data_IF_077484230918
#
_entry.id   IF_077484230918
#
_cell.length_a   1.000
_cell.length_b   1.000
_cell.length_c   1.000
_cell.angle_alpha   90.00
_cell.angle_beta   90.00
_cell.angle_gamma   90.00
#
_symmetry.space_group_name_H-M   'P 1'
#
loop_
_entity.id
_entity.type
_entity.pdbx_description
1 polymer ?
#
# COMPACT_ATOMS: atom_id res chain seq x y z
N UNK A 1 -14.22 -27.20 -9.37
CA UNK A 1 -13.40 -26.45 -9.15
C UNK A 1 -13.58 -25.98 -7.67
N UNK A 2 -11.82 -26.15 -6.80
CA UNK A 2 -12.36 -25.80 -5.54
C UNK A 2 -11.41 -24.43 -4.99
N UNK A 3 -11.61 -23.44 -4.38
CA UNK A 3 -11.68 -22.20 -3.68
C UNK A 3 -10.15 -22.53 -2.35
N UNK A 4 -9.05 -22.00 -3.01
CA UNK A 4 -7.85 -22.44 -2.40
C UNK A 4 -7.67 -20.72 -2.13
N UNK A 5 -8.19 -19.85 -2.58
CA UNK A 5 -7.30 -18.40 -1.77
C UNK A 5 -8.19 -17.23 -1.98
N UNK A 6 -8.82 -16.47 -1.22
CA UNK A 6 -9.70 -15.26 -0.62
C UNK A 6 -8.78 -14.32 -0.82
N UNK A 7 -8.80 -13.23 -1.58
CA UNK A 7 -7.82 -11.89 -1.39
C UNK A 7 -9.21 -11.04 -1.10
N UNK A 8 -8.96 -9.74 -0.25
CA UNK A 8 -9.92 -8.88 -0.31
C UNK A 8 -9.50 -8.14 -0.36
N UNK A 9 -9.75 -6.78 -0.74
CA UNK A 9 -9.35 -5.03 -0.36
C UNK A 9 -9.81 -4.85 0.98
N UNK A 10 -9.39 -3.63 1.39
CA UNK A 10 -9.64 -3.27 2.83
C UNK A 10 -11.13 -2.15 2.52
N UNK A 11 -10.30 -0.81 2.41
CA UNK A 11 -11.17 0.32 2.22
C UNK A 11 -12.57 -0.07 1.23
N UNK A 12 -13.77 0.57 1.90
CA UNK A 12 -14.75 0.08 0.61
C UNK A 12 -15.34 -1.24 0.30
N UNK A 13 -14.40 -2.17 0.96
CA UNK A 13 -14.81 -3.87 0.65
C UNK A 13 -14.55 -4.95 2.18
N UNK A 14 -13.86 -5.29 2.60
CA UNK A 14 -13.86 -6.00 3.94
C UNK A 14 -13.78 -5.11 5.19
N UNK A 15 -14.08 -3.50 5.57
CA UNK A 15 -13.89 -2.67 5.94
C UNK A 15 -15.40 -1.39 5.87
N UNK A 16 -16.39 -1.46 6.79
CA UNK A 16 -16.99 -0.21 6.77
C UNK A 16 -16.66 0.89 6.91
N UNK A 17 -17.52 2.03 6.35
CA UNK A 17 -16.98 3.43 6.23
C UNK A 17 -16.62 3.97 7.70
N UNK A 18 -17.04 3.21 8.53
CA UNK A 18 -16.47 3.33 10.20
C UNK A 18 -15.03 2.50 10.39
N UNK A 19 -14.53 2.20 9.28
CA UNK A 19 -13.07 1.48 9.01
C UNK A 19 -12.87 -0.30 10.43
N UNK A 20 -13.69 -0.22 10.45
CA UNK A 20 -14.18 -1.62 11.09
C UNK A 20 -15.24 -2.41 10.62
N UNK A 21 -14.73 -3.75 11.07
CA UNK A 21 -15.83 -5.28 10.40
C UNK A 21 -15.81 -6.10 11.71
N UNK A 22 -16.53 -7.08 11.47
CA UNK A 22 -17.37 -7.97 12.38
C UNK A 22 -16.22 -9.20 12.67
N UNK A 23 -15.54 -8.95 13.96
CA UNK A 23 -14.70 -9.89 13.99
C UNK A 23 -14.87 -11.00 14.17
N UNK A 24 -16.00 -11.70 15.88
CA UNK A 24 -16.15 -12.50 15.44
C UNK A 24 -16.74 -13.60 14.55
N UNK A 25 -17.52 -13.07 13.64
CA UNK A 25 -17.61 -13.61 12.48
C UNK A 25 -16.66 -13.78 11.46
N UNK A 26 -16.12 -12.98 11.03
CA UNK A 26 -14.83 -13.55 10.51
C UNK A 26 -13.88 -14.54 10.76
N UNK A 27 -13.47 -14.35 12.45
CA UNK A 27 -13.02 -14.96 13.02
C UNK A 27 -13.67 -16.69 12.48
N UNK A 28 -14.73 -16.84 13.34
CA UNK A 28 -15.32 -17.98 12.41
C UNK A 28 -15.23 -18.27 11.24
N UNK A 29 -14.96 -17.46 10.59
CA UNK A 29 -14.96 -18.32 9.25
C UNK A 29 -13.73 -18.39 8.70
N UNK A 30 -13.14 -17.38 9.41
CA UNK A 30 -11.53 -17.67 8.83
C UNK A 30 -10.67 -19.34 9.22
N UNK A 31 -11.54 -19.56 10.49
CA UNK A 31 -11.29 -21.12 11.29
C UNK A 31 -11.78 -22.40 10.17
N UNK A 32 -12.86 -22.00 9.61
CA UNK A 32 -13.42 -22.68 8.72
C UNK A 32 -12.49 -23.03 7.21
N UNK A 33 -11.83 -21.28 6.70
CA UNK A 33 -10.86 -21.29 5.37
C UNK A 33 -10.02 -22.54 6.24
N UNK A 34 -9.37 -22.21 7.25
CA UNK A 34 -7.89 -22.82 7.52
C UNK A 34 -8.15 -24.65 7.78
N UNK A 35 -9.45 -24.76 8.10
CA UNK A 35 -9.90 -26.30 7.98
C UNK A 35 -9.59 -27.12 6.76
N UNK A 36 -10.23 -25.86 5.76
CA UNK A 36 -10.12 -26.07 4.44
C UNK A 36 -9.10 -26.07 3.38
N UNK A 37 -8.07 -25.65 3.84
CA UNK A 37 -6.43 -24.91 3.51
C UNK A 37 -7.04 -23.86 2.21
N UNK A 38 -7.67 -23.46 2.75
CA UNK A 38 -8.12 -21.82 2.17
C UNK A 38 -7.09 -20.99 2.88
N UNK A 39 -6.00 -20.22 1.87
CA UNK A 39 -5.38 -19.02 2.02
C UNK A 39 -6.02 -18.07 1.94
N UNK A 40 -6.21 -16.68 3.13
CA UNK A 40 -6.40 -15.70 3.11
C UNK A 40 -5.65 -14.57 2.94
N UNK A 41 -6.32 -13.28 2.33
CA UNK A 41 -5.09 -12.51 2.04
C UNK A 41 -5.64 -11.29 1.82
N UNK A 42 -5.06 -10.18 2.64
CA UNK A 42 -5.27 -8.69 2.68
C UNK A 42 -4.87 -7.87 1.54
N UNK A 43 -5.59 -7.31 0.44
CA UNK A 43 -4.66 -6.43 -0.47
C UNK A 43 -5.07 -5.29 -0.41
N UNK A 44 -3.95 -4.33 -0.45
CA UNK A 44 -4.31 -2.79 -0.14
C UNK A 44 -3.49 -1.92 -0.63
N UNK A 45 -3.92 -0.26 -0.61
CA UNK A 45 -2.92 0.05 -0.87
C UNK A 45 -2.39 0.56 0.38
N UNK A 46 -2.71 0.69 1.57
CA UNK A 46 -2.59 0.77 3.02
C UNK A 46 -1.12 0.18 3.04
N UNK A 47 -0.31 1.09 4.05
CA UNK A 47 0.53 0.73 4.79
C UNK A 47 0.01 -0.61 5.67
N UNK A 48 1.39 -1.64 5.50
CA UNK A 48 1.62 -2.82 5.57
C UNK A 48 1.31 -2.75 7.63
N UNK A 49 1.73 -1.87 8.60
CA UNK A 49 1.50 -1.51 9.80
C UNK A 49 0.10 -0.99 10.42
N UNK A 50 -0.33 -0.60 9.28
CA UNK A 50 -1.73 -0.48 9.09
C UNK A 50 -2.99 -1.28 8.90
N UNK A 51 -2.19 -2.27 8.04
CA UNK A 51 -3.20 -3.49 8.00
C UNK A 51 -3.33 -4.68 8.97
N UNK A 52 -1.66 -4.97 9.16
CA UNK A 52 -1.99 -6.07 10.20
C UNK A 52 -2.69 -5.78 11.67
N UNK A 53 -2.74 -3.97 12.13
CA UNK A 53 -3.52 -3.70 13.34
C UNK A 53 -5.18 -4.40 13.30
N UNK A 54 -5.49 -4.53 11.65
CA UNK A 54 -7.19 -4.53 11.59
C UNK A 54 -6.92 -6.44 12.24
N UNK A 55 -5.96 -6.92 12.39
CA UNK A 55 -5.93 -8.83 12.38
C UNK A 55 -4.69 -9.22 13.49
N UNK A 56 -4.45 -8.63 14.46
CA UNK A 56 -4.01 -9.04 15.45
C UNK A 56 -3.88 -10.41 16.06
N UNK A 57 -4.54 -10.75 15.99
CA UNK A 57 -5.00 -12.33 16.52
C UNK A 57 -4.14 -13.07 14.72
N UNK A 58 -4.48 -13.03 13.76
CA UNK A 58 -3.38 -13.49 12.63
C UNK A 58 -2.44 -12.99 11.93
N UNK A 59 -1.95 -11.81 11.97
CA UNK A 59 -1.60 -11.03 11.30
C UNK A 59 -0.21 -11.94 10.74
N UNK A 60 0.56 -13.12 11.79
CA UNK A 60 1.52 -14.12 11.73
C UNK A 60 1.48 -15.16 10.66
N UNK A 61 -0.47 -15.69 10.51
CA UNK A 61 -0.58 -16.82 9.46
C UNK A 61 -0.84 -15.90 8.26
N UNK A 62 -1.73 -15.06 7.77
CA UNK A 62 -2.34 -14.57 6.45
C UNK A 62 -1.11 -14.13 5.68
N UNK A 63 -1.37 -13.43 4.42
CA UNK A 63 -0.70 -12.65 3.43
C UNK A 63 -1.33 -11.34 3.39
N UNK A 64 -0.18 -10.30 3.38
CA UNK A 64 -0.48 -9.14 3.13
C UNK A 64 0.20 -8.98 1.65
N UNK A 65 -0.54 -8.33 0.70
CA UNK A 65 -0.39 -7.13 -0.19
C UNK A 65 -0.52 -5.70 0.01
N UNK A 66 0.54 -5.42 0.86
CA UNK A 66 0.94 -4.02 1.24
C UNK A 66 1.05 -3.20 0.06
N UNK A 67 0.79 -1.55 0.54
CA UNK A 67 1.61 -0.97 -0.74
C UNK A 67 0.99 -0.79 -2.33
N UNK A 68 -0.08 -1.10 -2.40
CA UNK A 68 -0.16 -1.53 -3.99
C UNK A 68 0.72 -2.81 -4.28
N UNK A 69 1.32 -3.69 -3.40
CA UNK A 69 1.66 -4.61 -4.38
C UNK A 69 3.63 -4.16 -3.92
N UNK A 70 3.91 -3.21 -2.95
CA UNK A 70 5.17 -2.79 -3.02
C UNK A 70 5.66 -3.57 -1.46
N UNK A 71 4.72 -4.28 -1.01
CA UNK A 71 5.34 -4.97 0.09
C UNK A 71 4.43 -6.52 0.40
N UNK A 72 5.12 -7.11 0.35
CA UNK A 72 4.62 -8.54 0.05
C UNK A 72 4.95 -9.56 0.77
N UNK A 73 3.97 -9.95 1.86
CA UNK A 73 4.82 -10.57 3.26
C UNK A 73 3.38 -11.82 3.12
N UNK A 74 4.11 -12.90 3.70
CA UNK A 74 3.37 -13.86 4.28
C UNK A 74 3.64 -14.53 5.07
N UNK A 75 2.93 -14.89 6.03
CA UNK A 75 3.26 -15.68 7.65
C UNK A 75 4.29 -14.79 8.04
N UNK A 76 4.49 -13.76 8.29
CA UNK A 76 5.70 -12.51 8.95
C UNK A 76 6.85 -12.85 8.43
N UNK A 77 6.75 -13.40 6.63
CA UNK A 77 8.20 -13.74 6.16
C UNK A 77 8.26 -12.55 4.57
N UNK A 78 9.04 -11.48 4.65
CA UNK A 78 8.78 -10.97 3.68
C UNK A 78 8.79 -12.12 2.12
N UNK A 79 7.88 -11.98 1.49
CA UNK A 79 8.18 -12.68 -0.14
C UNK A 79 8.51 -11.29 -0.97
N UNK A 80 8.52 -10.15 -1.27
CA UNK A 80 8.68 -9.28 -2.11
C UNK A 80 8.45 -7.83 -1.31
N UNK A 81 9.71 -6.97 -1.50
CA UNK A 81 9.91 -5.48 -1.50
C UNK A 81 10.40 -4.73 -2.94
N UNK A 82 9.44 -4.02 -2.97
CA UNK A 82 9.57 -3.18 -4.35
C UNK A 82 10.68 -2.40 -3.72
N UNK A 83 11.81 -1.76 -4.14
CA UNK A 83 12.92 -0.86 -3.90
C UNK A 83 12.87 -0.20 -5.07
N UNK A 84 13.04 1.31 -5.03
CA UNK A 84 13.70 2.08 -5.58
C UNK A 84 14.76 2.40 -5.12
N UNK A 85 15.66 2.71 -6.65
CA UNK A 85 17.24 2.63 -6.11
C UNK A 85 16.88 4.07 -5.45
N UNK A 86 18.18 4.58 -5.11
CA UNK A 86 18.67 5.96 -4.59
C UNK A 86 18.31 7.07 -5.33
N UNK A 87 19.43 6.86 -6.51
CA UNK A 87 19.05 7.41 -7.42
C UNK A 87 17.68 7.97 -8.08
N UNK A 88 17.04 7.01 -8.16
CA UNK A 88 15.30 6.85 -8.77
C UNK A 88 14.28 7.68 -7.35
N UNK A 89 14.86 7.46 -6.13
CA UNK A 89 13.89 7.79 -5.29
C UNK A 89 14.50 9.56 -5.22
N UNK A 90 15.81 9.93 -5.18
CA UNK A 90 16.06 11.43 -5.27
C UNK A 90 15.44 12.55 -6.64
N UNK A 91 15.48 11.60 -7.70
CA UNK A 91 15.20 12.26 -8.71
C UNK A 91 13.57 12.38 -8.61
N UNK A 92 12.52 11.45 -8.12
CA UNK A 92 10.91 11.31 -8.20
C UNK A 92 11.09 13.01 -6.47
N UNK A 93 11.77 12.65 -5.66
CA UNK A 93 11.72 13.64 -4.51
C UNK A 93 12.13 15.20 -5.08
N UNK A 94 13.49 15.09 -5.54
CA UNK A 94 13.26 16.39 -6.56
C UNK A 94 12.30 16.93 -7.38
N UNK A 95 11.70 16.43 -8.19
CA UNK A 95 10.77 16.51 -8.93
C UNK A 95 9.56 16.99 -8.74
N UNK A 96 8.70 16.34 -7.57
CA UNK A 96 7.88 16.37 -6.48
C UNK A 96 7.87 17.89 -5.76
N UNK A 97 9.23 18.06 -5.30
CA UNK A 97 9.30 19.36 -4.47
C UNK A 97 9.14 20.60 -5.33
N UNK A 98 9.20 20.38 -6.68
CA UNK A 98 9.15 21.45 -7.42
C UNK A 98 7.82 22.11 -7.69
N UNK A 99 6.62 20.81 -7.16
CA UNK A 99 5.32 21.45 -6.86
C UNK A 99 4.30 21.57 -5.95
N UNK A 100 4.37 23.01 -5.78
CA UNK A 100 3.72 23.32 -4.47
C UNK A 100 1.93 23.34 -4.17
N UNK A 101 1.73 22.57 -4.83
CA UNK A 101 0.67 21.87 -5.14
C UNK A 101 -0.10 20.04 -4.26
N UNK A 102 1.41 19.56 -4.39
CA UNK A 102 1.68 18.46 -3.83
C UNK A 102 2.31 18.36 -2.81
N UNK A 103 1.68 17.82 -1.71
CA UNK A 103 2.23 17.05 -0.43
C UNK A 103 2.74 15.90 -0.31
N UNK A 104 3.96 15.39 -0.09
CA UNK A 104 4.69 14.16 -0.18
C UNK A 104 4.68 13.30 1.02
N UNK A 105 4.00 12.23 0.80
CA UNK A 105 4.24 11.15 1.71
C UNK A 105 5.46 9.87 1.16
N UNK A 106 6.35 9.79 1.42
CA UNK A 106 7.19 9.15 0.76
C UNK A 106 7.32 7.82 1.80
N UNK A 107 6.69 6.48 1.23
CA UNK A 107 6.34 5.14 2.13
C UNK A 107 7.61 4.41 1.74
N UNK A 108 7.87 4.26 2.96
CA UNK A 108 9.36 3.20 3.18
C UNK A 108 9.17 2.24 4.39
N UNK A 109 9.59 1.45 4.01
CA UNK A 109 9.49 -0.43 5.08
C UNK A 109 9.53 -0.43 6.75
N UNK A 110 9.99 0.98 6.94
CA UNK A 110 10.18 1.18 8.54
C UNK A 110 9.33 1.94 9.00
N UNK A 111 8.76 2.76 8.34
CA UNK A 111 7.66 4.37 8.43
C UNK A 111 7.36 4.55 7.10
N UNK A 112 6.49 5.68 6.89
CA UNK A 112 6.02 6.43 5.96
C UNK A 112 7.17 7.82 6.52
N UNK A 113 6.93 8.63 5.51
CA UNK A 113 7.86 9.92 6.46
C UNK A 113 7.30 11.39 5.52
N UNK A 114 6.76 12.16 5.81
CA UNK A 114 5.94 13.50 5.28
C UNK A 114 7.02 14.81 6.13
N UNK A 115 6.94 15.84 5.60
CA UNK A 115 7.62 17.05 5.91
C UNK A 115 6.82 17.67 6.90
N UNK A 116 7.80 18.27 8.13
CA UNK A 116 7.29 18.51 9.09
C UNK A 116 6.42 19.89 8.49
N UNK A 117 6.94 20.80 7.27
CA UNK A 117 6.54 21.85 7.00
C UNK A 117 4.85 21.96 6.36
N UNK A 118 4.82 20.69 5.87
CA UNK A 118 2.90 20.20 5.86
C UNK A 118 2.03 20.33 6.30
N UNK A 119 0.75 20.93 5.71
CA UNK A 119 -0.57 21.42 6.39
C UNK A 119 -1.10 20.20 8.10
N UNK A 120 -1.23 20.35 9.01
CA UNK A 120 -1.36 19.92 10.14
C UNK A 120 -2.97 18.77 9.96
N UNK A 121 -3.48 19.53 8.81
CA UNK A 121 -4.89 18.77 8.78
C UNK A 121 -4.99 17.45 7.77
N UNK A 122 -4.12 17.62 6.57
CA UNK A 122 -3.34 16.75 5.89
C UNK A 122 -2.64 15.50 6.68
N UNK A 123 -1.47 16.15 7.42
CA UNK A 123 -1.09 15.05 8.12
C UNK A 123 -1.73 14.38 9.03
N UNK A 124 -2.79 14.85 9.70
CA UNK A 124 -4.00 14.27 10.31
C UNK A 124 -4.86 13.11 9.53
N UNK A 125 -4.61 13.61 8.52
CA UNK A 125 -5.49 12.67 7.53
C UNK A 125 -4.21 11.20 7.11
N UNK A 126 -3.54 11.62 6.76
CA UNK A 126 -2.23 10.57 6.58
C UNK A 126 -2.35 9.80 7.47
N UNK A 127 -1.77 10.05 9.06
CA UNK A 127 -1.93 8.99 10.03
C UNK A 127 -3.04 8.11 10.22
N UNK A 128 -4.26 8.36 9.93
CA UNK A 128 -5.59 7.03 9.78
C UNK A 128 -5.19 6.16 8.68
N UNK A 129 -4.09 6.53 7.58
CA UNK A 129 -3.68 5.34 6.60
C UNK A 129 -2.20 4.60 6.70
N UNK A 130 -1.22 5.88 7.27
CA UNK A 130 -0.37 5.39 7.97
C UNK A 130 0.56 5.32 9.62
N UNK A 131 0.02 4.15 9.91
CA UNK A 131 -0.02 4.10 11.43
C UNK A 131 1.65 4.32 11.96
N UNK A 132 2.87 4.00 10.87
CA UNK A 132 3.55 4.55 11.42
C UNK A 132 4.22 5.96 10.57
N UNK A 133 4.30 7.53 10.82
CA UNK A 133 4.54 7.94 10.14
C UNK A 133 5.57 9.14 10.54
N UNK A 134 6.48 9.48 10.48
CA UNK A 134 7.67 10.31 10.80
C UNK A 134 7.62 11.42 9.72
N UNK A 135 7.73 12.46 11.14
CA UNK A 135 7.82 13.87 10.44
C UNK A 135 8.98 14.55 10.35
N UNK A 136 9.53 14.59 8.99
CA UNK A 136 11.07 15.13 8.84
C UNK A 136 11.08 16.54 7.84
N UNK A 137 12.64 17.04 8.28
CA UNK A 137 12.80 18.09 8.21
C UNK A 137 12.37 18.70 6.23
N UNK A 138 13.38 17.38 6.04
CA UNK A 138 13.87 16.88 4.67
C UNK A 138 13.64 15.37 4.23
N UNK A 139 13.36 15.21 2.77
CA UNK A 139 13.69 13.73 2.34
C UNK A 139 15.08 13.10 2.53
N UNK A 140 16.25 13.80 2.81
CA UNK A 140 17.52 13.88 2.49
C UNK A 140 18.16 12.49 3.74
N UNK A 141 19.20 11.77 3.58
CA UNK A 141 19.48 10.73 4.05
C UNK A 141 18.50 10.34 5.10
N UNK A 142 17.62 9.59 4.98
CA UNK A 142 16.89 8.97 5.27
C UNK A 142 17.23 7.50 4.83
N UNK A 143 17.75 6.93 5.74
CA UNK A 143 17.99 5.09 5.25
C UNK A 143 16.83 4.04 5.68
N UNK A 144 15.93 4.18 4.17
CA UNK A 144 15.04 3.03 4.62
C UNK A 144 14.97 2.49 2.46
N UNK A 145 13.81 1.29 2.92
CA UNK A 145 13.58 0.63 1.78
C UNK A 145 12.55 1.52 1.18
N UNK A 146 12.11 2.45 -0.10
CA UNK A 146 11.11 2.86 0.00
C UNK A 146 10.69 2.25 -1.83
N UNK A 147 9.09 1.87 -1.25
CA UNK A 147 8.55 1.36 -2.79
C UNK A 147 7.19 2.53 -3.32
N UNK A 148 6.67 3.20 -2.72
CA UNK A 148 5.85 4.21 -3.20
C UNK A 148 6.00 5.62 -2.52
N UNK A 149 5.38 6.27 -3.23
CA UNK A 149 4.63 7.83 -2.61
C UNK A 149 3.31 8.04 -2.65
N UNK A 150 2.93 8.42 -1.49
CA UNK A 150 1.07 8.65 -1.36
C UNK A 150 1.20 10.60 -1.48
N UNK A 151 0.57 10.67 -2.83
CA UNK A 151 0.14 12.71 -3.09
C UNK A 151 -0.84 12.99 -2.16
N UNK A 152 -0.90 13.81 -1.79
CA UNK A 152 -2.47 14.60 -1.54
C UNK A 152 -2.65 15.81 -2.25
N UNK A 153 -3.47 15.76 -3.20
CA UNK A 153 -3.65 16.98 -3.84
C UNK A 153 -4.99 17.32 -4.16
N UNK A 154 -5.57 18.07 -4.11
CA UNK A 154 -7.07 18.92 -4.34
C UNK A 154 -7.52 18.25 -5.50
N UNK A 155 -8.60 17.44 -5.32
CA UNK A 155 -9.57 16.70 -6.37
C UNK A 155 -9.78 17.25 -7.76
N UNK A 156 -9.46 18.64 -8.08
CA UNK A 156 -9.89 19.18 -9.28
C UNK A 156 -8.74 19.37 -10.33
N UNK A 157 -7.43 19.00 -9.67
CA UNK A 157 -6.46 18.90 -9.86
C UNK A 157 -5.73 17.71 -10.25
N UNK A 158 -6.37 16.29 -9.77
CA UNK A 158 -6.20 14.85 -10.17
C UNK A 158 -5.42 14.66 -11.87
N UNK A 159 -6.48 15.35 -12.50
CA UNK A 159 -5.87 14.93 -14.07
C UNK A 159 -4.87 15.41 -14.41
N UNK A 160 -4.92 16.40 -14.50
CA UNK A 160 -3.57 17.36 -14.73
C UNK A 160 -2.32 16.98 -13.63
N UNK A 161 -2.42 16.73 -12.65
CA UNK A 161 -1.03 16.46 -11.65
C UNK A 161 -0.66 15.03 -12.44
N UNK A 162 -1.69 14.35 -12.68
CA UNK A 162 -1.13 12.91 -13.32
C UNK A 162 -0.64 12.65 -14.88
N UNK A 163 -0.81 13.90 -15.63
CA UNK A 163 -0.52 13.41 -16.43
C UNK A 163 0.79 13.83 -16.44
N UNK A 164 1.19 15.27 -16.24
CA UNK A 164 2.45 15.48 -15.89
C UNK A 164 3.47 15.09 -15.02
N UNK A 165 2.92 14.63 -14.05
CA UNK A 165 4.06 13.55 -13.44
C UNK A 165 4.33 12.08 -14.05
N UNK A 166 3.15 11.52 -15.17
CA UNK A 166 3.36 10.60 -15.78
C UNK A 166 4.28 10.91 -16.83
N UNK A 167 4.49 11.88 -17.79
CA UNK A 167 5.45 12.89 -18.49
C UNK A 167 6.98 12.66 -18.04
N UNK A 168 6.82 13.16 -17.02
CA UNK A 168 8.33 13.52 -15.70
C UNK A 168 9.18 12.59 -15.33
N UNK A 169 8.33 11.20 -14.87
CA UNK A 169 8.78 10.41 -13.74
C UNK A 169 8.06 8.90 -14.25
N UNK A 170 7.46 8.92 -15.38
CA UNK A 170 6.53 7.52 -16.03
C UNK A 170 7.62 6.08 -16.14
N UNK A 171 8.86 6.59 -16.50
CA UNK A 171 9.64 5.15 -16.44
C UNK A 171 10.00 4.92 -15.20
N UNK A 172 10.12 5.88 -14.00
CA UNK A 172 10.29 5.39 -12.31
C UNK A 172 8.95 5.34 -11.90
N UNK A 173 8.12 5.56 -12.02
CA UNK A 173 6.91 5.44 -11.26
C UNK A 173 5.50 5.89 -11.90
N UNK A 174 4.68 5.32 -11.55
CA UNK A 174 3.24 5.68 -12.19
C UNK A 174 2.24 5.85 -11.76
N UNK A 175 1.57 7.01 -11.65
CA UNK A 175 0.50 7.25 -11.14
C UNK A 175 -0.56 6.65 -11.01
N UNK A 176 -1.22 6.49 -9.96
CA UNK A 176 -2.29 5.55 -9.76
C UNK A 176 -3.61 6.44 -8.52
N UNK A 177 -4.66 6.73 -9.19
CA UNK A 177 -5.51 7.25 -8.10
C UNK A 177 -6.55 6.09 -7.30
N UNK A 178 -6.10 6.69 -6.05
CA UNK A 178 -6.32 6.15 -4.52
C UNK A 178 -7.84 6.09 -4.00
N UNK A 179 -8.96 7.00 -5.03
CA UNK A 179 -9.64 7.93 -4.37
C UNK A 179 -9.58 8.43 -3.02
N UNK A 180 -10.58 9.49 -2.61
CA UNK A 180 -10.59 10.68 -1.93
C UNK A 180 -9.02 11.50 -2.01
N UNK A 181 -9.15 12.22 -2.87
CA UNK A 181 -7.90 12.95 -3.38
C UNK A 181 -6.78 12.96 -3.10
N UNK A 182 -6.62 11.82 -3.63
CA UNK A 182 -5.08 11.18 -3.35
C UNK A 182 -4.33 10.34 -4.67
N UNK A 183 -3.26 10.37 -5.08
CA UNK A 183 -2.57 9.70 -6.17
C UNK A 183 -1.42 8.97 -5.24
N UNK A 184 -1.47 7.90 -5.65
CA UNK A 184 -0.39 7.26 -5.22
C UNK A 184 0.86 6.93 -6.36
N UNK A 185 2.05 7.14 -6.19
CA UNK A 185 2.83 6.93 -7.07
C UNK A 185 3.97 5.37 -6.93
N UNK A 186 3.40 4.51 -8.21
CA UNK A 186 4.06 3.27 -7.68
C UNK A 186 5.26 2.59 -8.83
N UNK A 187 5.45 1.16 -8.09
CA UNK A 187 6.99 1.77 -9.13
C UNK A 187 6.23 0.73 -10.48
N UNK A 188 6.86 0.40 -11.97
CA UNK A 188 6.28 0.27 -13.10
C UNK A 188 6.17 -1.65 -13.09
N UNK A 189 4.60 -2.06 -13.10
CA UNK A 189 4.50 -3.22 -13.15
C UNK A 189 4.49 -3.77 -11.38
N UNK A 190 4.60 -2.69 -10.24
CA UNK A 190 4.32 -3.15 -8.61
C UNK A 190 2.97 -2.59 -8.39
N UNK A 191 1.59 -3.65 -8.72
CA UNK A 191 0.65 -3.49 -8.48
C UNK A 191 -0.06 -4.67 -7.59
N UNK A 192 -1.27 -4.45 -6.88
CA UNK A 192 -2.23 -5.56 -6.27
C UNK A 192 -2.15 -6.75 -7.02
N UNK A 193 -2.99 -6.96 -8.20
CA UNK A 193 -2.62 -8.32 -8.95
C UNK A 193 -0.83 -9.01 -9.25
N UNK A 194 -0.32 -8.05 -9.04
CA UNK A 194 1.46 -8.73 -9.45
C UNK A 194 2.20 -9.47 -7.68
N UNK A 195 1.21 -8.43 -6.39
CA UNK A 195 1.62 -9.31 -5.65
C UNK A 195 1.01 -10.38 -5.55
N UNK A 196 -0.29 -10.63 -5.51
CA UNK A 196 -1.73 -11.52 -5.63
C UNK A 196 -0.72 -12.50 -6.53
N UNK A 197 -0.15 -12.38 -7.69
CA UNK A 197 0.38 -13.71 -8.02
C UNK A 197 1.80 -14.25 -7.68
N UNK A 198 2.38 -13.47 -7.08
CA UNK A 198 3.54 -13.83 -6.39
C UNK A 198 3.03 -14.85 -4.93
N UNK A 199 2.35 -14.95 -4.40
CA UNK A 199 1.80 -15.34 -3.44
C UNK A 199 1.09 -16.73 -4.37
N UNK A 200 0.37 -16.61 -5.64
CA UNK A 200 0.00 -17.36 -5.96
C UNK A 200 0.90 -18.71 -6.56
N UNK A 201 2.22 -18.03 -7.22
CA UNK A 201 3.17 -18.91 -7.28
C UNK A 201 4.05 -19.47 -6.19
N UNK A 202 4.05 -18.76 -5.07
CA UNK A 202 4.72 -19.51 -3.58
C UNK A 202 3.64 -20.57 -3.14
N UNK A 203 2.60 -20.53 -3.14
CA UNK A 203 1.04 -21.99 -3.06
C UNK A 203 1.04 -23.08 -4.33
N UNK A 204 1.32 -22.76 -5.30
CA UNK A 204 1.09 -23.42 -6.00
C UNK A 204 -0.65 -23.22 -6.64
N UNK A 205 -1.00 -22.00 -6.54
CA UNK A 205 -2.48 -21.73 -6.48
C UNK A 205 -2.75 -21.38 -7.91
N UNK A 206 -3.29 -21.83 -8.65
CA UNK A 206 -4.29 -21.33 -9.98
C UNK A 206 -5.57 -20.00 -10.17
N UNK A 207 -5.11 -19.54 -10.81
CA UNK A 207 -6.06 -18.11 -11.40
C UNK A 207 -7.65 -18.52 -10.82
N UNK A 208 -8.14 -19.48 -11.70
CA UNK A 208 -9.42 -20.46 -11.38
C UNK A 208 -9.75 -20.96 -9.84
N UNK A 209 -8.64 -20.51 -9.18
CA UNK A 209 -8.56 -21.31 -7.57
C UNK A 209 -8.84 -19.96 -6.62
N UNK A 210 -8.97 -18.93 -7.07
CA UNK A 210 -8.66 -17.67 -6.33
C UNK A 210 -10.15 -16.60 -6.64
N UNK A 211 -10.78 -16.06 -5.21
CA UNK A 211 -11.66 -15.15 -5.01
C UNK A 211 -11.27 -14.11 -4.65
#
# INVERSE_FOLDING_TARGET
MSIKLIAVDMDGTFLSDQKTYNRDRFMAQYQQMKRQGIRFVVASGNQYYQLISFFPEIAHEIAFVAENGGWVVSEGEDIFNGELTKADFQAVVEHLLTRADVEIIACGKNSAYTLKRYDDALKAVAAMYYHRLEFVDNFNNINDVFFKFGLNITDERIPEVQAALHDAIGDIMVPVHTGYGSIDLIIPGVHKANGLRLLQQRWGIHDSEVV
#
